data_IF_987726170188
#
_entry.id   IF_987726170188
#
_cell.length_a   1.000
_cell.length_b   1.000
_cell.length_c   1.000
_cell.angle_alpha   90.00
_cell.angle_beta   90.00
_cell.angle_gamma   90.00
#
_symmetry.space_group_name_H-M   'P 1'
#
loop_
_entity.id
_entity.type
_entity.pdbx_description
1 polymer ?
#
# COMPACT_ATOMS: atom_id res chain seq x y z
N UNK A 1 39.97 -49.78 -24.40
CA UNK A 1 39.80 -48.03 -24.54
C UNK A 1 39.12 -47.19 -24.40
N UNK A 2 37.81 -47.36 -23.70
CA UNK A 2 36.63 -47.36 -23.18
C UNK A 2 36.94 -46.63 -22.00
N UNK A 3 37.94 -47.52 -21.02
CA UNK A 3 37.99 -46.89 -19.64
C UNK A 3 38.89 -45.38 -19.62
N UNK A 4 39.73 -45.13 -20.65
CA UNK A 4 40.53 -44.29 -20.34
C UNK A 4 39.78 -42.90 -20.64
N UNK A 5 38.73 -43.28 -21.59
CA UNK A 5 38.25 -41.94 -22.27
C UNK A 5 37.31 -41.78 -21.01
N UNK A 6 36.39 -42.33 -19.83
CA UNK A 6 35.73 -42.38 -18.99
C UNK A 6 36.72 -41.45 -17.83
N UNK A 7 37.61 -42.17 -17.11
CA UNK A 7 39.12 -41.58 -16.49
C UNK A 7 39.21 -40.07 -17.05
N UNK A 8 39.51 -39.60 -18.30
CA UNK A 8 39.98 -38.25 -18.98
C UNK A 8 38.82 -37.32 -18.64
N UNK A 9 37.38 -37.91 -18.72
CA UNK A 9 35.70 -36.81 -18.50
C UNK A 9 35.46 -36.41 -16.95
N UNK A 10 36.22 -37.90 -16.16
CA UNK A 10 35.89 -37.43 -15.17
C UNK A 10 36.78 -36.30 -14.31
N UNK A 11 38.02 -36.84 -14.73
CA UNK A 11 39.13 -35.49 -14.52
C UNK A 11 39.31 -34.46 -14.75
N UNK A 12 37.98 -34.03 -15.93
CA UNK A 12 37.87 -33.16 -16.65
C UNK A 12 36.77 -32.36 -15.75
N UNK A 13 35.53 -33.13 -15.58
CA UNK A 13 34.64 -32.47 -14.58
C UNK A 13 35.50 -32.19 -12.66
N UNK A 14 36.20 -32.84 -12.52
CA UNK A 14 36.42 -32.60 -11.32
C UNK A 14 37.57 -31.26 -11.32
N UNK A 15 37.69 -31.21 -12.59
CA UNK A 15 39.05 -29.74 -12.67
C UNK A 15 37.87 -28.61 -12.30
N UNK A 16 36.51 -28.80 -13.31
CA UNK A 16 35.60 -27.59 -13.57
C UNK A 16 34.79 -27.40 -12.21
N UNK A 17 34.34 -28.72 -11.39
CA UNK A 17 33.92 -28.23 -10.24
C UNK A 17 35.10 -27.58 -9.00
N UNK A 18 36.34 -27.77 -9.52
CA UNK A 18 37.09 -27.24 -8.41
C UNK A 18 37.08 -25.84 -7.96
N UNK A 19 37.14 -25.42 -9.70
CA UNK A 19 37.52 -23.95 -10.30
C UNK A 19 36.04 -22.82 -10.11
N UNK A 20 34.74 -23.41 -9.40
CA UNK A 20 33.35 -22.90 -9.61
C UNK A 20 33.50 -22.85 -7.47
N UNK A 21 34.55 -23.36 -6.49
CA UNK A 21 34.25 -23.49 -5.77
C UNK A 21 35.00 -22.18 -5.05
N UNK A 22 35.95 -21.66 -6.00
CA UNK A 22 37.05 -20.64 -5.80
C UNK A 22 36.48 -19.14 -5.91
N UNK A 23 35.71 -19.11 -6.49
CA UNK A 23 34.49 -17.56 -6.81
C UNK A 23 33.67 -17.48 -5.78
N UNK A 24 33.28 -18.61 -4.91
CA UNK A 24 32.11 -18.37 -4.00
C UNK A 24 33.01 -17.89 -2.63
N UNK A 25 34.05 -18.18 -2.78
CA UNK A 25 35.01 -18.02 -1.59
C UNK A 25 35.64 -16.63 -1.17
N UNK A 26 35.58 -15.69 -1.97
CA UNK A 26 36.51 -14.61 -2.20
C UNK A 26 35.68 -12.89 -1.85
N UNK A 27 34.44 -13.53 -0.94
CA UNK A 27 33.73 -12.35 -1.02
C UNK A 27 33.30 -12.15 0.71
N UNK A 28 33.45 -13.38 1.41
CA UNK A 28 33.66 -12.98 2.54
C UNK A 28 34.89 -13.08 3.54
N UNK A 29 35.32 -12.14 4.13
CA UNK A 29 36.21 -11.76 5.02
C UNK A 29 37.09 -10.94 4.60
N UNK A 30 37.31 -9.42 4.36
CA UNK A 30 38.21 -8.60 5.38
C UNK A 30 37.65 -7.22 4.89
N UNK A 31 38.25 -6.41 6.04
CA UNK A 31 37.56 -5.04 5.89
C UNK A 31 36.14 -4.41 6.39
N UNK A 32 35.84 -3.96 7.19
CA UNK A 32 36.63 -3.36 8.04
C UNK A 32 35.81 -2.95 9.90
N UNK A 33 35.80 -3.75 10.78
CA UNK A 33 34.73 -2.98 11.90
C UNK A 33 35.61 -1.25 12.26
N UNK A 34 35.19 -0.75 11.21
CA UNK A 34 36.02 0.78 11.14
C UNK A 34 34.45 1.39 12.17
N UNK A 35 34.40 2.15 13.35
CA UNK A 35 34.08 2.81 14.24
C UNK A 35 33.52 3.98 13.14
N UNK A 36 31.94 3.77 13.01
CA UNK A 36 31.22 5.01 12.19
C UNK A 36 31.04 6.18 13.27
N UNK A 37 31.84 6.90 13.34
CA UNK A 37 32.14 7.88 14.26
C UNK A 37 30.95 8.51 13.83
N UNK A 38 29.73 8.71 14.82
CA UNK A 38 28.79 9.73 14.00
C UNK A 38 29.53 11.03 14.41
N UNK A 39 30.03 11.31 12.84
CA UNK A 39 30.64 12.75 12.45
C UNK A 39 28.73 13.98 13.04
N UNK A 40 29.43 15.22 13.76
CA UNK A 40 28.10 15.86 14.00
C UNK A 40 27.81 16.49 12.29
N UNK A 41 26.15 15.93 12.43
CA UNK A 41 25.87 16.51 11.14
C UNK A 41 25.94 18.52 11.23
N UNK A 42 26.93 19.20 10.81
CA UNK A 42 26.37 20.54 11.38
C UNK A 42 24.69 20.97 11.61
N UNK A 43 24.76 21.45 12.18
CA UNK A 43 23.13 22.63 12.41
C UNK A 43 23.03 23.20 11.34
N UNK A 44 22.23 22.94 9.80
CA UNK A 44 21.84 23.70 9.36
C UNK A 44 20.91 24.65 9.55
N UNK A 45 21.67 25.63 9.80
CA UNK A 45 20.93 27.05 10.66
C UNK A 45 19.84 27.43 9.57
N UNK A 46 18.65 27.35 9.59
CA UNK A 46 17.66 27.58 8.42
C UNK A 46 17.73 28.90 8.75
N UNK A 47 17.48 30.22 7.97
CA UNK A 47 17.62 31.30 8.26
C UNK A 47 16.38 31.36 8.48
N UNK A 48 16.51 32.66 9.77
CA UNK A 48 15.19 33.02 10.29
C UNK A 48 13.76 33.57 9.41
N UNK A 49 12.64 33.09 9.92
CA UNK A 49 11.72 33.38 8.63
C UNK A 49 11.85 34.71 9.19
N UNK A 50 11.17 35.55 7.64
CA UNK A 50 11.35 37.24 7.32
C UNK A 50 10.42 37.64 8.44
N UNK A 51 10.82 38.45 9.17
CA UNK A 51 9.89 39.02 10.15
C UNK A 51 7.77 39.55 9.34
N UNK A 52 7.19 38.24 9.59
CA UNK A 52 5.95 38.98 9.00
C UNK A 52 5.09 40.10 9.52
N UNK A 53 5.03 41.18 8.86
CA UNK A 53 4.35 42.14 8.80
C UNK A 53 2.61 42.05 8.93
N UNK A 54 1.84 41.71 9.90
CA UNK A 54 1.14 41.82 9.70
C UNK A 54 -0.07 43.06 9.00
N UNK A 55 -0.47 42.53 7.42
CA UNK A 55 -1.11 43.97 7.11
C UNK A 55 -2.17 43.96 7.85
N UNK A 56 -2.73 45.04 7.66
CA UNK A 56 -3.65 45.82 8.42
C UNK A 56 -5.00 45.85 7.91
N UNK A 57 -6.18 44.68 8.28
CA UNK A 57 -6.95 44.15 7.75
C UNK A 57 -7.91 45.35 7.62
N UNK A 58 -8.45 46.47 6.89
CA UNK A 58 -9.35 47.07 7.00
C UNK A 58 -10.85 46.08 7.27
N UNK A 59 -11.29 46.59 8.19
CA UNK A 59 -12.84 45.73 8.39
C UNK A 59 -13.58 46.47 7.53
N UNK A 60 -14.10 45.95 6.62
CA UNK A 60 -15.20 46.00 5.43
C UNK A 60 -16.61 46.46 6.16
N UNK A 61 -17.34 47.75 5.42
CA UNK A 61 -18.23 47.93 6.74
C UNK A 61 -19.93 47.16 5.17
N UNK A 62 -20.38 46.54 6.63
CA UNK A 62 -21.69 45.51 6.54
C UNK A 62 -22.89 46.26 6.14
N UNK A 63 -23.19 46.66 4.65
CA UNK A 63 -24.46 47.10 4.04
C UNK A 63 -25.17 45.69 4.29
N UNK A 64 -26.16 45.63 5.29
CA UNK A 64 -27.26 44.75 5.05
C UNK A 64 -28.33 44.98 3.29
N UNK A 65 -28.01 43.58 2.69
CA UNK A 65 -29.07 43.95 1.38
C UNK A 65 -30.78 43.87 1.76
N UNK A 66 -30.95 44.20 0.64
CA UNK A 66 -32.51 44.34 0.97
C UNK A 66 -33.12 43.13 0.24
N UNK A 67 -33.68 42.10 0.78
CA UNK A 67 -34.28 41.12 0.92
C UNK A 67 -35.87 41.24 0.35
N UNK A 68 -35.95 41.30 -1.03
CA UNK A 68 -37.68 41.47 -1.97
C UNK A 68 -37.69 40.04 -2.34
N UNK A 69 -38.62 39.45 -1.45
CA UNK A 69 -39.53 38.06 -1.91
C UNK A 69 -39.71 38.29 -3.14
N UNK A 70 -39.53 37.20 -4.04
CA UNK A 70 -40.66 36.63 -5.43
C UNK A 70 -41.90 36.26 -5.18
N UNK A 71 -42.69 36.44 -5.72
CA UNK A 71 -43.95 35.49 -5.48
C UNK A 71 -43.14 34.08 -5.74
N UNK A 72 -43.57 33.42 -5.71
CA UNK A 72 -43.62 31.76 -5.80
C UNK A 72 -45.03 31.56 -6.55
N UNK A 73 -45.19 31.27 -7.73
CA UNK A 73 -45.87 30.79 -8.58
C UNK A 73 -45.65 29.16 -8.86
N UNK A 74 -46.30 28.17 -8.00
CA UNK A 74 -46.25 26.62 -7.95
C UNK A 74 -47.03 25.99 -9.19
N UNK A 75 -45.67 25.81 -10.13
CA UNK A 75 -45.89 24.70 -11.41
C UNK A 75 -46.69 23.54 -11.14
N UNK A 76 -47.48 23.59 -12.10
CA UNK A 76 -48.44 22.02 -12.40
C UNK A 76 -47.16 20.82 -12.43
N UNK A 77 -46.64 20.01 -11.56
CA UNK A 77 -46.31 18.59 -11.43
C UNK A 77 -47.15 17.90 -12.37
N UNK A 78 -46.58 17.90 -13.41
CA UNK A 78 -47.11 16.35 -14.22
C UNK A 78 -46.39 15.11 -13.61
N UNK A 79 -46.95 14.03 -12.99
CA UNK A 79 -46.54 13.46 -12.61
C UNK A 79 -46.03 11.89 -13.89
N UNK A 80 -44.52 12.12 -14.21
CA UNK A 80 -44.29 11.19 -15.59
C UNK A 80 -44.98 9.52 -15.00
N UNK A 81 -44.84 8.56 -15.80
CA UNK A 81 -45.36 7.37 -15.29
C UNK A 81 -43.91 6.82 -15.13
N UNK A 82 -43.84 6.33 -13.90
CA UNK A 82 -43.09 5.29 -13.39
C UNK A 82 -43.09 3.98 -14.01
N UNK A 83 -42.54 3.58 -14.85
CA UNK A 83 -42.18 2.18 -15.90
C UNK A 83 -41.41 1.86 -14.56
N UNK A 84 -41.42 0.76 -14.13
CA UNK A 84 -40.86 -0.23 -12.79
C UNK A 84 -39.57 -0.91 -13.38
N UNK A 85 -38.25 -0.55 -13.60
CA UNK A 85 -37.50 -0.91 -14.35
C UNK A 85 -37.95 -3.04 -13.81
N UNK A 86 -37.41 -3.28 -14.85
CA UNK A 86 -37.25 -5.19 -14.63
C UNK A 86 -36.10 -4.95 -13.96
N UNK A 87 -36.39 -5.80 -12.69
CA UNK A 87 -35.26 -5.69 -11.95
C UNK A 87 -34.90 -7.28 -11.97
N UNK A 88 -33.75 -7.18 -12.79
CA UNK A 88 -32.88 -8.26 -13.31
C UNK A 88 -31.96 -8.51 -12.17
N UNK A 89 -33.13 -10.02 -11.27
CA UNK A 89 -32.13 -10.45 -10.21
C UNK A 89 -30.99 -10.78 -11.03
N UNK A 90 -29.37 -10.42 -10.25
CA UNK A 90 -28.43 -10.87 -10.60
C UNK A 90 -28.34 -12.49 -10.10
N UNK A 91 -27.74 -13.19 -11.09
CA UNK A 91 -27.37 -14.66 -10.73
C UNK A 91 -26.10 -14.37 -9.70
N UNK A 92 -27.12 -14.94 -8.01
CA UNK A 92 -26.35 -14.92 -6.92
C UNK A 92 -25.51 -17.13 -7.15
N UNK A 93 -24.37 -16.40 -7.91
CA UNK A 93 -23.88 -17.30 -7.64
C UNK A 93 -23.47 -17.59 -6.24
N UNK A 94 -23.68 -18.83 -5.70
CA UNK A 94 -23.05 -19.27 -4.49
C UNK A 94 -22.02 -19.37 -3.99
N UNK A 95 -21.72 -18.53 -3.27
CA UNK A 95 -20.04 -18.20 -2.23
C UNK A 95 -20.00 -19.54 -2.45
N UNK A 96 -18.26 -19.75 -2.94
CA UNK A 96 -17.71 -21.12 -2.78
C UNK A 96 -17.74 -21.57 -1.44
N UNK A 97 -17.81 -21.98 -0.96
CA UNK A 97 -17.56 -22.70 0.57
C UNK A 97 -16.35 -23.04 0.37
N UNK A 98 -15.25 -22.29 0.35
CA UNK A 98 -13.87 -21.69 0.50
C UNK A 98 -13.85 -22.32 2.25
N UNK A 99 -13.07 -23.47 2.41
CA UNK A 99 -12.52 -23.48 3.76
C UNK A 99 -11.82 -22.16 4.38
N UNK A 100 -12.22 -22.05 5.23
CA UNK A 100 -11.56 -20.76 6.71
C UNK A 100 -10.20 -20.33 5.81
N UNK A 101 -10.19 -18.99 5.48
CA UNK A 101 -9.40 -18.42 4.90
C UNK A 101 -8.03 -18.91 5.70
N UNK A 102 -6.71 -19.69 5.25
CA UNK A 102 -5.47 -19.25 6.03
C UNK A 102 -4.96 -18.53 5.96
N UNK A 103 -4.22 -17.63 6.76
CA UNK A 103 -3.11 -16.60 7.42
C UNK A 103 -2.31 -16.69 6.32
N UNK A 104 -2.19 -15.73 5.73
CA UNK A 104 -0.95 -15.51 4.64
C UNK A 104 0.32 -15.51 5.32
N UNK A 105 1.39 -16.46 4.75
CA UNK A 105 2.68 -16.73 5.58
C UNK A 105 3.92 -16.30 4.94
N UNK A 106 3.49 -15.06 3.09
CA UNK A 106 4.55 -14.73 2.97
C UNK A 106 3.76 -13.93 1.42
N UNK A 107 4.53 -12.84 1.21
CA UNK A 107 4.32 -11.90 0.00
C UNK A 107 3.03 -12.33 -1.01
N UNK A 108 3.47 -13.30 -1.60
CA UNK A 108 2.54 -13.78 -2.94
C UNK A 108 0.96 -14.33 -2.33
N UNK A 109 1.31 -15.46 -0.79
CA UNK A 109 -0.28 -15.14 -0.34
C UNK A 109 -0.88 -14.04 -0.04
N UNK A 110 -0.33 -12.96 0.68
CA UNK A 110 -1.09 -11.62 0.61
C UNK A 110 -1.36 -11.15 -0.53
N UNK A 111 -0.99 -11.35 -1.99
CA UNK A 111 -1.69 -10.75 -3.17
C UNK A 111 -2.93 -10.78 -3.36
N UNK A 112 -3.48 -11.95 -3.40
CA UNK A 112 -4.85 -12.39 -3.75
C UNK A 112 -6.04 -11.44 -2.80
N UNK A 113 -5.47 -11.41 -1.42
CA UNK A 113 -6.90 -11.04 -0.54
C UNK A 113 -6.45 -9.16 -0.93
N UNK A 114 -5.29 -8.69 -0.83
CA UNK A 114 -5.20 -7.58 -0.95
C UNK A 114 -5.88 -6.75 -2.41
N UNK A 115 -5.52 -7.79 -3.49
CA UNK A 115 -6.21 -7.18 -4.78
C UNK A 115 -7.76 -7.12 -4.00
N UNK A 116 -8.81 -8.00 -3.70
CA UNK A 116 -10.32 -8.16 -2.72
C UNK A 116 -10.25 -6.67 -2.35
N UNK A 117 -9.58 -6.26 -1.53
CA UNK A 117 -9.37 -5.33 -0.53
C UNK A 117 -9.52 -4.53 -1.18
N UNK A 118 -8.32 -3.89 -2.08
CA UNK A 118 -8.46 -2.53 -2.80
C UNK A 118 -9.21 -2.39 -4.02
N UNK A 119 -10.07 -3.71 -4.64
CA UNK A 119 -10.71 -3.75 -5.56
C UNK A 119 -11.77 -2.18 -6.31
N UNK A 120 -12.21 -1.45 -4.96
CA UNK A 120 -12.97 -0.54 -5.17
C UNK A 120 -12.19 1.07 -4.38
N UNK A 121 -10.55 0.53 -4.45
CA UNK A 121 -10.50 1.85 -4.01
C UNK A 121 -9.99 2.77 -5.11
N UNK A 122 -10.30 4.08 -5.38
CA UNK A 122 -9.48 5.10 -6.15
C UNK A 122 -8.30 5.03 -6.72
N UNK A 123 -7.03 4.45 -6.04
CA UNK A 123 -5.84 4.33 -6.24
C UNK A 123 -5.43 2.78 -5.90
N UNK A 124 -6.14 2.08 -7.02
CA UNK A 124 -5.62 0.77 -6.61
C UNK A 124 -4.25 0.12 -6.39
N UNK A 125 -3.64 0.55 -7.16
CA UNK A 125 -2.03 0.49 -7.73
C UNK A 125 -1.27 0.67 -5.89
N UNK A 126 -1.64 1.97 -6.10
CA UNK A 126 -0.97 2.48 -4.51
C UNK A 126 -1.68 1.90 -3.03
N UNK A 127 -3.12 1.46 -2.57
CA UNK A 127 -3.78 0.54 -2.02
C UNK A 127 -3.25 -0.74 -2.12
N UNK A 128 -2.70 -1.81 -2.98
CA UNK A 128 -2.36 -2.73 -3.22
C UNK A 128 -0.71 -2.93 -2.31
N UNK A 129 -0.10 -1.94 -2.84
CA UNK A 129 1.24 -1.57 -2.46
C UNK A 129 1.63 -1.51 -1.20
N UNK A 130 0.21 -0.79 -0.44
CA UNK A 130 0.49 -0.53 1.21
C UNK A 130 -0.09 -1.61 2.03
N UNK A 131 -1.45 -2.67 1.16
CA UNK A 131 -1.97 -4.09 2.09
C UNK A 131 -0.84 -4.55 1.80
N UNK A 132 -0.12 -5.32 0.85
CA UNK A 132 1.05 -6.35 0.64
C UNK A 132 2.31 -6.04 1.71
N UNK A 133 2.51 -4.55 1.94
CA UNK A 133 3.37 -4.52 3.37
C UNK A 133 3.07 -4.45 4.37
N UNK A 134 1.45 -4.53 4.80
CA UNK A 134 1.25 -4.41 5.99
C UNK A 134 1.04 -6.08 6.20
N UNK A 135 0.29 -6.50 5.10
CA UNK A 135 0.20 -8.21 4.96
C UNK A 135 1.57 -9.00 5.36
N UNK A 136 2.38 -8.22 4.30
CA UNK A 136 3.80 -9.27 4.84
C UNK A 136 4.61 -8.99 6.09
N UNK A 137 3.94 -7.52 6.71
CA UNK A 137 4.16 -7.41 8.29
C UNK A 137 3.50 -8.32 9.05
N UNK A 138 2.38 -8.39 9.38
CA UNK A 138 1.31 -8.49 10.13
C UNK A 138 0.56 -9.68 9.89
N UNK A 139 0.58 -10.61 8.85
CA UNK A 139 0.49 -12.09 8.31
C UNK A 139 -1.22 -11.60 8.21
N UNK A 140 -1.79 -10.78 8.25
CA UNK A 140 -3.28 -10.54 7.79
C UNK A 140 -3.88 -9.94 6.76
N UNK A 141 -4.77 -10.03 6.29
CA UNK A 141 -5.68 -8.59 5.58
C UNK A 141 -7.02 -8.70 6.05
N UNK A 142 -7.76 -7.71 6.22
CA UNK A 142 -9.12 -7.90 7.02
C UNK A 142 -10.08 -7.61 5.80
N UNK A 143 -11.39 -8.69 5.81
CA UNK A 143 -12.38 -9.05 4.76
C UNK A 143 -12.86 -7.52 4.55
N UNK A 144 -13.43 -7.55 3.15
CA UNK A 144 -14.19 -7.38 2.39
C UNK A 144 -13.07 -5.77 1.98
N UNK A 145 -13.64 -4.88 1.51
CA UNK A 145 -12.89 -3.64 0.60
C UNK A 145 -12.90 -2.60 1.82
N UNK A 146 -13.73 -2.67 2.76
CA UNK A 146 -13.21 -1.36 3.42
C UNK A 146 -13.51 -1.63 5.12
N UNK A 147 -13.13 -1.25 6.05
CA UNK A 147 -13.59 -1.34 7.50
C UNK A 147 -12.99 -2.71 8.01
N UNK A 148 -13.05 -3.41 9.38
CA UNK A 148 -12.59 -4.61 9.97
C UNK A 148 -11.71 -4.49 10.23
N UNK A 149 -10.55 -3.73 10.34
CA UNK A 149 -9.30 -3.33 10.27
C UNK A 149 -8.92 -3.92 11.73
N UNK A 150 -9.94 -4.38 12.77
CA UNK A 150 -9.79 -4.49 14.18
C UNK A 150 -9.32 -6.06 13.66
N UNK A 151 -10.20 -6.98 12.88
CA UNK A 151 -9.94 -8.22 12.85
C UNK A 151 -8.56 -8.78 12.71
N UNK A 152 -7.64 -7.88 12.06
CA UNK A 152 -5.95 -8.47 11.63
C UNK A 152 -5.28 -7.53 13.08
N UNK A 153 -6.15 -7.03 14.49
CA UNK A 153 -5.10 -6.77 15.58
C UNK A 153 -4.51 -5.51 15.47
N UNK A 154 -3.49 -5.04 16.19
CA UNK A 154 -3.14 -4.06 16.49
C UNK A 154 -1.91 -3.49 15.42
N UNK A 155 -1.42 -5.06 15.20
CA UNK A 155 -0.63 -4.47 13.93
C UNK A 155 -0.85 -4.11 12.63
N UNK A 156 -2.31 -4.40 12.40
CA UNK A 156 -2.40 -3.81 11.02
C UNK A 156 -3.31 -2.80 11.14
N UNK A 157 -3.36 -2.32 12.40
CA UNK A 157 -4.57 -0.76 12.94
C UNK A 157 -3.55 0.13 13.30
N UNK A 158 -2.49 -0.39 14.03
CA UNK A 158 -1.86 0.85 14.52
C UNK A 158 -0.25 1.10 13.38
N UNK A 159 0.11 0.88 12.39
CA UNK A 159 0.54 1.05 11.52
C UNK A 159 0.28 2.39 10.84
N UNK A 160 1.48 3.51 11.02
CA UNK A 160 1.49 4.43 10.20
C UNK A 160 2.51 4.51 9.42
N UNK A 161 2.21 5.79 8.40
CA UNK A 161 3.52 6.21 7.27
C UNK A 161 4.47 7.13 8.47
N UNK A 162 5.16 8.05 8.16
CA UNK A 162 5.89 8.65 8.63
C UNK A 162 4.98 10.25 8.88
N UNK A 163 4.06 10.58 8.01
CA UNK A 163 3.59 11.45 8.38
C UNK A 163 2.07 11.42 9.59
N UNK A 164 2.34 10.03 10.19
CA UNK A 164 1.37 9.71 11.43
C UNK A 164 0.11 9.06 11.00
N UNK A 165 0.36 9.32 9.81
CA UNK A 165 -1.47 8.91 8.97
C UNK A 165 -1.32 7.57 9.06
N UNK A 166 -3.00 6.66 9.30
CA UNK A 166 -2.69 5.00 8.76
C UNK A 166 -2.26 4.51 8.00
N UNK A 167 -1.38 3.77 7.46
CA UNK A 167 -0.76 3.07 6.56
C UNK A 167 -1.51 2.08 5.86
N UNK A 168 -2.20 1.32 6.60
CA UNK A 168 -2.85 0.18 5.53
C UNK A 168 -4.19 0.27 5.50
N UNK A 169 -4.75 0.02 4.64
CA UNK A 169 -6.14 0.02 3.75
C UNK A 169 -6.97 -0.82 4.87
#
# INVERSE_FOLDING_TARGET
MAMKLTLLLFASYLLLTTSAASLVSSKETLLEPSLYASSPVPPKTLPPPPPVAKPPTPTPPVAKPPTTTPPVAKPPTATPPVAKPPTATPPVAKPPTAAPPTPPRNTKECYPPCVVRCKNHSRQNVCLRACVTCCDRCKCVPPGQSGNREVCGPCYVNMKTHGGRPKCP
#
